data_IF_586170788966
#
_entry.id   IF_586170788966
#
_cell.length_a   1.000
_cell.length_b   1.000
_cell.length_c   1.000
_cell.angle_alpha   90.00
_cell.angle_beta   90.00
_cell.angle_gamma   90.00
#
_symmetry.space_group_name_H-M   'P 1'
#
loop_
_entity.id
_entity.type
_entity.pdbx_description
1 polymer ?
#
# COMPACT_ATOMS: atom_id res chain seq x y z
N UNK A 1 -8.53 -2.75 -25.51
CA UNK A 1 -8.31 -2.83 -23.86
C UNK A 1 -6.94 -2.27 -23.94
N UNK A 2 -7.03 -1.14 -22.99
CA UNK A 2 -5.64 -1.07 -22.42
C UNK A 2 -5.23 -1.68 -21.50
N UNK A 3 -4.15 -1.21 -21.58
CA UNK A 3 -2.99 -2.56 -20.56
C UNK A 3 -2.36 -1.60 -19.61
N UNK A 4 -2.27 -2.28 -18.40
CA UNK A 4 -0.84 -1.57 -17.63
C UNK A 4 0.13 -2.60 -17.59
N UNK A 5 1.26 -2.56 -17.92
CA UNK A 5 2.28 -3.57 -17.95
C UNK A 5 3.89 -2.77 -16.55
N UNK A 6 3.47 -3.66 -15.59
CA UNK A 6 4.38 -2.62 -14.42
C UNK A 6 5.63 -2.97 -15.11
N UNK A 7 7.05 -1.72 -14.66
CA UNK A 7 7.87 -0.95 -14.86
C UNK A 7 8.94 -2.28 -14.41
N UNK A 8 9.08 -3.57 -14.20
CA UNK A 8 9.63 -4.53 -13.51
C UNK A 8 11.38 -3.94 -13.34
N UNK A 9 11.57 -4.32 -14.82
CA UNK A 9 13.03 -4.37 -15.60
C UNK A 9 13.44 -2.92 -15.16
N UNK A 10 12.78 -2.16 -14.95
CA UNK A 10 13.25 -0.23 -14.72
C UNK A 10 13.86 -0.75 -13.22
N UNK A 11 12.69 -1.00 -12.33
CA UNK A 11 12.53 -0.69 -10.93
C UNK A 11 13.78 -1.73 -10.27
N UNK A 12 13.96 -2.60 -10.99
CA UNK A 12 15.44 -3.85 -10.44
C UNK A 12 16.49 -2.90 -11.02
N UNK A 13 16.40 -2.29 -12.16
CA UNK A 13 17.69 -1.95 -12.53
C UNK A 13 18.13 -0.89 -11.38
N UNK A 14 16.96 0.37 -11.42
CA UNK A 14 17.29 1.49 -9.86
C UNK A 14 17.57 1.03 -9.08
N UNK A 15 16.91 -0.50 -8.26
CA UNK A 15 17.50 -1.02 -6.88
C UNK A 15 19.12 -1.97 -6.69
N UNK A 16 19.12 -2.40 -7.88
CA UNK A 16 20.27 -3.69 -8.16
C UNK A 16 21.52 -2.77 -8.64
N UNK A 17 21.37 -2.36 -9.61
CA UNK A 17 22.31 -1.71 -10.49
C UNK A 17 22.48 -0.42 -10.33
N UNK A 18 21.53 0.37 -9.94
CA UNK A 18 22.02 2.06 -9.46
C UNK A 18 22.37 2.13 -7.74
N UNK A 19 21.35 1.48 -7.38
CA UNK A 19 21.23 1.54 -5.63
C UNK A 19 22.18 0.44 -4.90
N UNK A 20 22.25 -0.68 -5.76
CA UNK A 20 22.97 -1.71 -4.96
C UNK A 20 22.14 -2.06 -3.56
N UNK A 21 20.73 -2.10 -3.73
CA UNK A 21 20.61 -2.22 -2.58
C UNK A 21 20.49 -3.27 -1.57
N UNK A 22 21.23 -4.19 -2.47
CA UNK A 22 21.39 -5.65 -1.35
C UNK A 22 22.81 -5.41 -0.26
N UNK A 23 23.79 -4.47 -1.02
CA UNK A 23 24.62 -4.32 -0.26
C UNK A 23 23.85 -3.53 0.98
N UNK A 24 23.68 -1.98 0.74
CA UNK A 24 22.99 -1.43 1.90
C UNK A 24 21.65 -1.93 2.73
N UNK A 25 21.02 -3.21 2.36
CA UNK A 25 20.48 -3.74 3.28
C UNK A 25 21.15 -4.01 4.44
N UNK A 26 22.46 -5.35 3.58
CA UNK A 26 23.43 -6.14 4.37
C UNK A 26 23.87 -5.05 5.83
N UNK A 27 24.01 -3.65 5.88
CA UNK A 27 24.28 -2.73 6.44
C UNK A 27 23.11 -2.33 7.58
N UNK A 28 22.47 -2.71 7.20
CA UNK A 28 21.21 -2.21 8.18
C UNK A 28 20.61 -3.56 8.84
N UNK A 29 20.78 -3.47 10.14
CA UNK A 29 20.38 -4.68 11.27
C UNK A 29 18.81 -4.97 10.77
N UNK A 30 18.37 -4.31 10.65
CA UNK A 30 16.58 -4.57 10.16
C UNK A 30 16.61 -4.82 8.67
N UNK A 31 17.12 -5.11 8.09
CA UNK A 31 17.23 -5.47 6.54
C UNK A 31 17.63 -6.50 6.69
N UNK A 32 19.02 -6.62 7.11
CA UNK A 32 20.37 -7.78 6.63
C UNK A 32 19.94 -9.05 6.01
N UNK A 33 18.86 -9.40 6.28
CA UNK A 33 18.31 -10.86 5.88
C UNK A 33 17.66 -10.50 4.72
N UNK A 34 17.24 -9.46 3.96
CA UNK A 34 16.21 -8.90 2.69
C UNK A 34 17.46 -9.08 1.66
N UNK A 35 17.06 -10.14 0.51
CA UNK A 35 18.38 -10.62 -0.49
C UNK A 35 17.68 -9.91 -1.35
N UNK A 36 17.95 -10.24 -3.04
CA UNK A 36 17.83 -9.60 -4.29
C UNK A 36 16.40 -10.50 -4.18
N UNK A 37 16.49 -11.97 -4.01
CA UNK A 37 15.71 -12.65 -4.48
C UNK A 37 13.99 -12.28 -4.29
N UNK A 38 14.12 -12.02 -2.35
CA UNK A 38 13.12 -11.97 -1.51
C UNK A 38 12.80 -10.31 -2.56
N UNK A 39 13.18 -9.22 -2.81
CA UNK A 39 13.02 -7.76 -3.43
C UNK A 39 12.58 -8.29 -4.59
N UNK A 40 12.80 -9.46 -5.83
CA UNK A 40 12.26 -9.32 -6.92
C UNK A 40 11.04 -9.84 -6.94
N UNK A 41 10.63 -11.12 -6.30
CA UNK A 41 9.33 -11.73 -5.65
C UNK A 41 8.40 -10.91 -5.12
N UNK A 42 8.66 -9.42 -4.72
CA UNK A 42 8.15 -8.80 -3.83
C UNK A 42 7.21 -8.10 -5.16
N UNK A 43 8.46 -7.73 -5.68
CA UNK A 43 7.92 -6.44 -6.92
C UNK A 43 7.20 -7.34 -8.17
N UNK A 44 7.07 -8.42 -8.31
CA UNK A 44 6.99 -9.68 -9.10
C UNK A 44 4.68 -9.68 -8.65
N UNK A 45 5.12 -10.46 -7.57
CA UNK A 45 3.75 -9.71 -6.96
C UNK A 45 2.98 -8.99 -6.50
N UNK A 46 3.52 -8.17 -6.66
CA UNK A 46 3.01 -6.59 -6.81
C UNK A 46 2.71 -6.09 -7.87
N UNK A 47 3.12 -6.15 -8.79
CA UNK A 47 3.21 -6.30 -10.06
C UNK A 47 2.20 -6.90 -10.70
N UNK A 48 1.53 -8.60 -10.73
CA UNK A 48 0.75 -8.98 -10.86
C UNK A 48 -0.35 -8.59 -10.07
N UNK A 49 -0.97 -8.10 -8.84
CA UNK A 49 -1.77 -7.94 -8.10
C UNK A 49 -2.06 -6.42 -8.94
N UNK A 50 -1.19 -5.45 -9.43
CA UNK A 50 -1.58 -3.76 -10.23
C UNK A 50 -2.52 -4.07 -11.02
N UNK A 51 -1.65 -5.06 -11.87
CA UNK A 51 -1.86 -5.27 -13.49
C UNK A 51 -3.42 -6.15 -13.97
N UNK A 52 -3.40 -6.90 -12.55
CA UNK A 52 -4.60 -7.76 -12.88
C UNK A 52 -5.63 -7.55 -11.92
N UNK A 53 -5.58 -6.89 -10.85
CA UNK A 53 -6.71 -6.70 -10.03
C UNK A 53 -6.81 -5.26 -10.06
N UNK A 54 -5.89 -4.37 -9.30
CA UNK A 54 -5.89 -2.80 -9.35
C UNK A 54 -6.71 -2.24 -11.01
N UNK A 55 -5.97 -2.33 -12.15
CA UNK A 55 -5.76 -1.70 -13.27
C UNK A 55 -7.26 -1.46 -14.05
N UNK A 56 -7.84 -3.23 -13.62
CA UNK A 56 -9.11 -3.43 -14.75
C UNK A 56 -10.31 -2.27 -13.64
N UNK A 57 -9.83 -1.96 -12.57
CA UNK A 57 -10.87 -1.20 -12.34
C UNK A 57 -10.67 0.09 -12.03
N UNK A 58 -9.70 0.59 -12.94
CA UNK A 58 -8.83 2.10 -12.85
C UNK A 58 -10.73 2.55 -13.89
N UNK A 59 -11.07 2.35 -15.02
CA UNK A 59 -12.18 2.72 -15.87
C UNK A 59 -13.43 2.60 -14.79
N UNK A 60 -13.93 1.92 -14.44
CA UNK A 60 -14.87 1.42 -14.04
C UNK A 60 -15.17 2.67 -12.58
N UNK A 61 -14.15 2.48 -12.17
CA UNK A 61 -13.71 3.34 -10.72
C UNK A 61 -14.29 5.04 -11.08
N UNK A 62 -13.92 5.04 -12.14
CA UNK A 62 -13.84 6.65 -13.00
C UNK A 62 -15.41 6.62 -13.30
N UNK A 63 -16.00 6.19 -14.25
CA UNK A 63 -16.97 5.99 -14.24
C UNK A 63 -18.32 5.93 -13.25
N UNK A 64 -18.39 5.10 -12.49
CA UNK A 64 -19.56 5.02 -11.24
C UNK A 64 -19.17 5.61 -10.32
N UNK A 65 -18.03 6.17 -9.73
CA UNK A 65 -18.00 7.04 -8.61
C UNK A 65 -18.25 6.65 -7.19
N UNK A 66 -18.50 7.22 -6.20
CA UNK A 66 -18.76 7.23 -5.18
C UNK A 66 -20.48 7.50 -4.26
N UNK A 67 -21.57 6.80 -4.37
CA UNK A 67 -22.48 7.40 -3.71
C UNK A 67 -22.80 7.68 -2.30
N UNK A 68 -23.19 8.56 -1.98
CA UNK A 68 -23.71 9.17 -0.40
C UNK A 68 -25.11 8.76 -0.41
N UNK A 69 -25.05 7.85 0.68
CA UNK A 69 -26.61 7.89 1.14
C UNK A 69 -27.08 8.83 1.88
N UNK A 70 -27.76 9.97 2.13
CA UNK A 70 -27.95 10.91 2.69
C UNK A 70 -28.66 10.85 4.06
N UNK A 71 -29.22 9.44 3.97
CA UNK A 71 -30.03 9.24 5.32
C UNK A 71 -29.14 8.11 6.26
N UNK A 72 -28.73 7.51 6.02
CA UNK A 72 -27.37 6.93 6.25
C UNK A 72 -26.07 7.00 6.91
N UNK A 73 -25.32 8.35 5.76
CA UNK A 73 -24.41 8.98 5.91
C UNK A 73 -23.13 7.96 5.53
N UNK A 74 -23.61 6.60 4.86
CA UNK A 74 -22.84 5.63 4.10
C UNK A 74 -21.82 6.17 2.82
N UNK A 75 -21.07 5.87 2.78
CA UNK A 75 -20.34 5.90 1.00
C UNK A 75 -20.51 4.48 0.83
N UNK A 76 -21.12 4.15 -0.66
CA UNK A 76 -21.03 3.20 -1.34
C UNK A 76 -19.65 3.25 -2.38
N UNK A 77 -18.67 2.67 -2.56
CA UNK A 77 -17.63 2.88 -3.52
C UNK A 77 -17.83 1.84 -5.06
N UNK A 78 -17.40 2.30 -5.84
CA UNK A 78 -17.44 1.34 -7.30
C UNK A 78 -17.29 -0.18 -7.07
N UNK A 79 -17.93 -0.77 -7.76
CA UNK A 79 -18.21 -2.37 -8.07
C UNK A 79 -16.41 -2.69 -8.18
N UNK A 80 -16.66 -3.79 -7.22
CA UNK A 80 -14.83 -4.37 -7.15
C UNK A 80 -14.24 -4.03 -6.43
N UNK A 81 -14.03 -2.60 -5.68
CA UNK A 81 -12.98 -1.94 -5.36
C UNK A 81 -12.98 -2.67 -4.06
N UNK A 82 -14.21 -2.49 -3.39
CA UNK A 82 -14.31 -3.60 -2.04
C UNK A 82 -13.52 -5.18 -2.29
N UNK A 83 -13.74 -5.86 -3.05
CA UNK A 83 -12.91 -6.98 -2.95
C UNK A 83 -11.74 -7.18 -3.64
N UNK A 84 -11.29 -5.94 -4.20
CA UNK A 84 -9.70 -5.45 -4.51
C UNK A 84 -9.05 -5.28 -3.08
N UNK A 85 -9.61 -4.67 -2.39
CA UNK A 85 -9.37 -4.20 -1.06
C UNK A 85 -8.80 -5.51 -0.06
N UNK A 86 -10.29 -6.20 -0.20
CA UNK A 86 -9.82 -7.60 0.65
C UNK A 86 -9.00 -8.71 0.27
N UNK A 87 -8.51 -8.76 -1.15
CA UNK A 87 -7.60 -9.54 -1.67
C UNK A 87 -6.30 -8.27 -1.49
N UNK A 88 -6.16 -7.20 -1.54
CA UNK A 88 -5.42 -6.54 -1.02
C UNK A 88 -4.52 -6.94 0.25
N UNK A 89 -5.65 -6.75 1.80
CA UNK A 89 -5.49 -7.37 2.90
C UNK A 89 -4.72 -8.52 3.00
N UNK A 90 -5.77 -9.70 1.84
CA UNK A 90 -5.38 -11.31 2.02
C UNK A 90 -4.16 -11.58 1.45
N UNK A 91 -3.43 -10.68 0.60
CA UNK A 91 -1.79 -10.76 0.37
C UNK A 91 -0.85 -9.98 1.34
N UNK A 92 -1.25 -9.62 2.49
CA UNK A 92 -0.16 -9.08 3.31
C UNK A 92 -0.06 -7.77 2.93
N UNK A 93 -0.25 -7.03 2.18
CA UNK A 93 0.43 -5.55 1.08
C UNK A 93 0.14 -4.62 2.36
N UNK A 94 -0.86 -4.47 3.05
CA UNK A 94 -0.83 -3.03 4.28
C UNK A 94 0.16 -3.14 5.48
N UNK A 95 0.60 -4.68 5.30
CA UNK A 95 1.69 -4.90 6.74
C UNK A 95 3.01 -5.01 5.64
N UNK A 96 3.36 -4.86 4.75
CA UNK A 96 4.44 -4.91 3.82
C UNK A 96 5.93 -4.14 4.33
N UNK A 97 5.80 -3.21 4.96
CA UNK A 97 6.88 -2.43 5.51
C UNK A 97 6.66 -2.03 6.83
N UNK A 98 5.53 -2.34 7.88
CA UNK A 98 4.75 -1.72 8.81
C UNK A 98 6.09 -2.45 9.82
N UNK A 99 5.75 -1.90 11.13
CA UNK A 99 6.67 -2.51 11.91
C UNK A 99 5.72 -3.91 12.32
N UNK A 100 6.99 -4.95 12.46
CA UNK A 100 6.61 -6.15 13.25
C UNK A 100 6.28 -6.49 14.85
N UNK A 101 6.61 -5.14 15.35
CA UNK A 101 5.80 -5.23 16.74
C UNK A 101 4.62 -4.85 17.10
N UNK A 102 3.50 -4.55 15.34
CA UNK A 102 2.67 -4.42 15.04
C UNK A 102 2.18 -4.82 14.80
N UNK A 103 2.65 -6.07 14.12
CA UNK A 103 1.90 -7.11 12.95
C UNK A 103 2.58 -6.90 11.35
N UNK A 104 3.31 -6.05 11.53
CA UNK A 104 3.86 -5.24 10.13
C UNK A 104 4.86 -6.95 9.39
N UNK A 105 5.86 -7.13 8.43
CA UNK A 105 6.50 -7.41 7.44
C UNK A 105 7.76 -6.93 8.10
N UNK A 106 8.00 -5.76 8.26
CA UNK A 106 9.20 -5.22 8.66
C UNK A 106 10.29 -5.08 7.30
N UNK A 107 9.66 -5.14 6.08
CA UNK A 107 10.30 -5.16 5.26
C UNK A 107 10.80 -3.78 4.42
N UNK A 108 12.17 -3.43 3.52
CA UNK A 108 12.47 -1.92 3.81
C UNK A 108 11.14 -1.32 3.12
N UNK A 109 10.85 0.21 3.61
CA UNK A 109 10.29 0.92 2.97
C UNK A 109 10.29 1.11 1.02
N UNK A 110 11.53 1.28 0.44
CA UNK A 110 11.72 1.05 -0.73
C UNK A 110 10.82 0.38 -1.50
N UNK A 111 10.55 -0.94 -0.60
CA UNK A 111 9.75 -1.72 -1.74
C UNK A 111 8.30 -1.45 -1.19
N UNK A 112 7.64 -0.86 -0.59
CA UNK A 112 5.97 -0.10 -0.17
C UNK A 112 5.89 0.83 -1.17
N UNK A 113 7.62 1.85 -1.66
CA UNK A 113 7.45 2.50 -2.49
C UNK A 113 7.16 1.61 -4.21
N UNK A 114 7.64 0.68 -4.06
CA UNK A 114 7.91 0.56 -5.16
C UNK A 114 6.44 -0.39 -5.80
N UNK A 115 5.56 -1.01 -4.72
CA UNK A 115 4.16 -1.44 -4.83
C UNK A 115 3.75 -0.21 -5.19
N UNK A 116 3.82 1.34 -4.66
CA UNK A 116 2.50 2.46 -4.33
C UNK A 116 3.10 2.91 -5.93
N UNK A 117 3.82 2.75 -6.23
CA UNK A 117 4.34 3.44 -7.42
C UNK A 117 3.21 2.22 -8.38
N UNK A 118 3.42 1.25 -8.88
CA UNK A 118 2.67 0.48 -9.27
C UNK A 118 1.14 0.75 -8.98
N UNK A 119 0.94 0.67 -7.99
CA UNK A 119 -0.56 0.88 -7.94
C UNK A 119 -1.01 2.58 -8.15
N UNK A 120 -0.27 3.29 -7.85
CA UNK A 120 -0.59 4.70 -8.33
C UNK A 120 -0.87 4.89 -9.89
N UNK A 121 -0.20 4.43 -10.59
CA UNK A 121 -0.15 3.84 -11.94
C UNK A 121 -0.78 3.07 -12.53
N UNK A 122 -1.45 1.86 -11.77
CA UNK A 122 -2.55 1.21 -12.05
C UNK A 122 -3.78 1.32 -12.26
N UNK A 123 -4.39 2.49 -10.35
CA UNK A 123 -5.31 2.60 -9.75
C UNK A 123 -5.35 4.02 -9.22
N UNK A 124 -5.27 5.31 -9.49
CA UNK A 124 -4.88 6.00 -8.33
C UNK A 124 -5.99 6.13 -7.31
N UNK A 125 -7.57 6.33 -7.73
CA UNK A 125 -8.55 6.58 -6.93
C UNK A 125 -8.58 5.42 -5.61
N UNK A 126 -8.09 4.65 -6.67
CA UNK A 126 -7.89 3.24 -5.59
C UNK A 126 -7.07 3.04 -4.60
N UNK A 127 -5.97 3.89 -5.15
CA UNK A 127 -4.79 3.33 -4.18
C UNK A 127 -4.59 4.16 -2.88
N UNK A 128 -5.57 5.60 -2.91
CA UNK A 128 -5.87 6.29 -1.60
C UNK A 128 -6.33 5.56 -0.62
N UNK A 129 -6.87 4.98 -0.72
CA UNK A 129 -7.61 3.53 0.55
C UNK A 129 -6.51 3.64 1.42
N UNK A 130 -5.46 2.63 1.11
CA UNK A 130 -4.36 2.27 1.40
C UNK A 130 -3.59 3.21 1.90
N UNK A 131 -3.51 4.24 0.89
CA UNK A 131 -2.25 4.90 0.73
C UNK A 131 -2.33 6.19 1.98
N UNK A 132 -3.41 6.19 2.51
CA UNK A 132 -4.51 7.37 3.28
C UNK A 132 -3.76 6.66 4.98
N UNK A 133 -4.64 5.23 4.52
CA UNK A 133 -4.26 4.30 6.24
C UNK A 133 -2.56 4.27 6.24
N UNK A 134 -1.81 4.09 5.25
CA UNK A 134 -0.20 4.17 6.07
C UNK A 134 0.15 5.77 6.57
N UNK A 135 -0.10 6.96 5.57
CA UNK A 135 0.18 8.19 6.56
C UNK A 135 -0.32 8.40 7.86
N UNK A 136 -1.96 7.54 8.12
CA UNK A 136 -2.63 7.39 9.09
C UNK A 136 -0.75 6.91 9.95
N UNK A 137 -0.98 5.68 9.59
CA UNK A 137 -0.02 4.69 10.59
C UNK A 137 1.10 5.16 10.73
N UNK A 138 2.02 5.82 9.87
CA UNK A 138 3.43 6.98 10.06
C UNK A 138 2.99 7.75 11.08
N UNK A 139 1.58 8.61 10.86
CA UNK A 139 1.66 9.69 11.99
C UNK A 139 1.62 8.85 13.20
N UNK A 140 1.30 7.78 13.67
CA UNK A 140 0.69 6.88 15.11
C UNK A 140 2.16 6.80 15.35
N UNK A 141 3.06 6.22 14.36
CA UNK A 141 4.35 5.72 14.96
C UNK A 141 5.44 6.55 15.74
N UNK A 142 5.13 7.62 14.52
CA UNK A 142 5.72 9.10 14.76
C UNK A 142 5.33 9.50 16.24
N UNK A 143 4.18 9.63 16.67
CA UNK A 143 3.71 10.81 17.76
C UNK A 143 2.58 10.08 18.58
N UNK A 144 2.51 8.83 18.66
CA UNK A 144 1.01 7.88 19.18
C UNK A 144 1.73 8.19 20.70
N UNK A 145 0.75 7.88 21.34
CA UNK A 145 1.15 7.29 22.94
C UNK A 145 1.35 5.67 22.38
N UNK A 146 2.28 5.39 23.82
CA UNK A 146 1.89 3.61 23.85
C UNK A 146 0.59 2.95 24.19
N UNK A 147 -0.41 3.76 24.26
CA UNK A 147 -1.99 3.13 24.68
C UNK A 147 -2.75 3.42 22.94
N UNK A 148 -2.32 4.38 22.35
CA UNK A 148 -2.73 4.67 21.13
C UNK A 148 -2.20 3.84 20.09
N UNK A 149 -0.54 3.60 20.08
CA UNK A 149 0.48 2.76 19.55
C UNK A 149 -0.51 1.44 19.39
N UNK A 150 -1.09 1.23 20.48
CA UNK A 150 -1.25 -0.45 20.88
C UNK A 150 -2.46 -0.86 20.36
N UNK A 151 -3.38 0.13 20.65
CA UNK A 151 -5.15 0.33 20.28
C UNK A 151 -4.87 0.25 18.55
N UNK A 152 -4.33 1.31 18.05
CA UNK A 152 -4.87 1.69 16.39
C UNK A 152 -3.82 0.81 15.46
N UNK A 153 -2.38 0.96 15.87
CA UNK A 153 -1.38 0.38 14.83
C UNK A 153 -1.68 -1.18 14.31
N UNK A 154 -2.09 -2.11 15.14
CA UNK A 154 -2.69 -3.44 14.69
C UNK A 154 -3.75 -3.65 13.87
N UNK A 155 -4.61 -2.55 13.74
CA UNK A 155 -6.32 -2.80 13.26
C UNK A 155 -5.41 -1.62 12.11
N UNK A 156 -4.34 -0.87 11.97
CA UNK A 156 -4.08 -0.36 10.42
C UNK A 156 -3.41 -1.00 9.89
N UNK A 157 -2.47 -2.20 10.13
CA UNK A 157 -1.52 -2.86 9.72
C UNK A 157 -1.97 -4.03 9.54
N UNK A 158 -3.11 -4.76 9.88
CA UNK A 158 -3.98 -5.59 9.66
C UNK A 158 -4.82 -4.94 7.92
N UNK A 159 -4.83 -3.96 8.29
CA UNK A 159 -6.06 -3.12 7.21
C UNK A 159 -7.22 -3.15 7.44
N UNK A 160 -8.13 -4.26 8.97
CA UNK A 160 -9.31 -4.03 9.02
C UNK A 160 -9.67 -2.56 9.31
N UNK A 161 -8.88 -2.09 9.81
CA UNK A 161 -9.34 -0.36 9.60
C UNK A 161 -8.42 0.36 8.54
N UNK A 162 -8.84 1.90 8.27
CA UNK A 162 -8.43 2.78 7.12
C UNK A 162 -8.41 3.74 7.90
N UNK A 163 -7.08 4.77 7.67
CA UNK A 163 -7.25 6.35 7.90
C UNK A 163 -7.26 7.29 6.93
N UNK A 164 -7.22 7.98 7.67
CA UNK A 164 -7.14 9.72 6.91
C UNK A 164 -6.90 11.09 7.44
N UNK A 165 -6.59 11.70 7.17
CA UNK A 165 -6.23 13.34 7.36
C UNK A 165 -7.52 14.01 6.68
N UNK A 166 -7.88 15.00 8.13
CA UNK A 166 -8.92 15.96 8.23
C UNK A 166 -8.15 17.07 8.54
N UNK A 167 -7.61 18.01 7.59
CA UNK A 167 -6.79 18.82 7.92
C UNK A 167 -7.60 20.40 7.05
N UNK A 168 -8.36 20.00 6.54
CA UNK A 168 -8.86 21.01 5.23
C UNK A 168 -9.99 21.77 5.97
N UNK A 169 -10.97 23.08 6.16
CA UNK A 169 -11.91 23.50 7.00
C UNK A 169 -12.72 24.49 5.55
N UNK A 170 -13.31 25.39 5.31
CA UNK A 170 -14.35 25.57 4.38
C UNK A 170 -13.91 27.44 4.04
N UNK A 171 -12.99 27.73 5.36
CA UNK A 171 -12.79 29.38 5.53
C UNK A 171 -11.35 29.61 5.23
#
# INVERSE_FOLDING_TARGET
MPVYNPPLRDMQFVLHEVFNVEAEFKAMPAHAETDADTINAVLEEAGKFAAGVAFPLNVSGDTEGCTLDQATHKVSTPKGFKDAYAQYVEGGWPALSCDPEYGGQGLPHVLNQCLYEMLNSANQAWTMYPGLSHGAYEALVAHGTDEQKKTYLPKLVSGEWTGTMCLTEPH
#
